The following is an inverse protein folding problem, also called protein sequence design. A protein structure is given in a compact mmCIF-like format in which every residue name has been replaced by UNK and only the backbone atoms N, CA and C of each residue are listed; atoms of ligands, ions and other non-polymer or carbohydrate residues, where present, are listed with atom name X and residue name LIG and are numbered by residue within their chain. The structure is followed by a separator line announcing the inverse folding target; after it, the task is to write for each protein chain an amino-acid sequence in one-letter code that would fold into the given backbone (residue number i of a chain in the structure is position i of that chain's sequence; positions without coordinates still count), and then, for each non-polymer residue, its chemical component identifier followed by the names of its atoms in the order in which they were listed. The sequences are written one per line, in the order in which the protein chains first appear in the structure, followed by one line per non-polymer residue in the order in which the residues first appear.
data_IF_200205375793
#
_entry.id   IF_200205375793
#
_cell.length_a   1.000
_cell.length_b   1.000
_cell.length_c   1.000
_cell.angle_alpha   90.00
_cell.angle_beta   90.00
_cell.angle_gamma   90.00
#
_symmetry.space_group_name_H-M   'P 1'
#
loop_
_entity.id
_entity.type
_entity.pdbx_description
1 polymer ?
#
# COMPACT_ATOMS: atom_id res chain seq x y z
N UNK A 1 -22.27 -12.62 -4.56
CA UNK A 1 -22.50 -11.93 -6.18
C UNK A 1 -21.65 -12.75 -6.97
N UNK A 2 -22.33 -13.00 -7.87
CA UNK A 2 -21.91 -14.19 -9.13
C UNK A 2 -21.70 -13.49 -10.53
N UNK A 3 -20.16 -13.45 -10.80
CA UNK A 3 -19.47 -12.51 -12.06
C UNK A 3 -19.89 -13.57 -13.42
N UNK A 4 -20.55 -13.47 -14.05
CA UNK A 4 -21.08 -14.04 -14.89
C UNK A 4 -19.56 -13.67 -16.01
N UNK A 5 -18.38 -14.62 -16.50
CA UNK A 5 -17.72 -14.45 -17.95
C UNK A 5 -18.15 -14.65 -19.05
N UNK A 6 -17.97 -13.62 -20.06
CA UNK A 6 -18.39 -13.63 -21.24
C UNK A 6 -17.23 -14.66 -21.66
N UNK A 7 -17.95 -15.46 -23.06
CA UNK A 7 -17.11 -16.78 -23.80
C UNK A 7 -15.71 -16.74 -23.58
N UNK A 8 -15.46 -15.00 -24.63
CA UNK A 8 -14.36 -14.78 -24.67
C UNK A 8 -13.83 -14.47 -23.50
N UNK A 9 -13.96 -14.01 -22.31
CA UNK A 9 -13.23 -14.01 -20.97
C UNK A 9 -12.50 -15.44 -20.81
N UNK A 10 -13.11 -16.69 -20.97
CA UNK A 10 -13.11 -17.26 -20.44
C UNK A 10 -11.96 -18.54 -21.40
N UNK A 11 -12.15 -18.37 -22.72
CA UNK A 11 -11.47 -18.20 -23.69
C UNK A 11 -9.58 -18.11 -23.21
N UNK A 12 -9.77 -17.03 -23.40
CA UNK A 12 -8.12 -16.02 -22.83
C UNK A 12 -7.72 -16.49 -21.53
N UNK A 13 -9.05 -16.80 -20.47
CA UNK A 13 -8.41 -17.43 -18.95
C UNK A 13 -7.92 -18.69 -19.47
N UNK A 14 -8.23 -19.37 -20.09
CA UNK A 14 -8.10 -20.99 -20.79
C UNK A 14 -6.12 -20.85 -21.38
N UNK A 15 -5.87 -19.96 -21.91
CA UNK A 15 -5.10 -19.88 -22.51
C UNK A 15 -4.16 -18.84 -22.17
N UNK A 16 -4.38 -18.44 -20.85
CA UNK A 16 -3.04 -18.39 -19.87
C UNK A 16 -3.09 -19.51 -19.11
N UNK A 17 -3.45 -19.99 -18.58
CA UNK A 17 -3.84 -21.48 -17.80
C UNK A 17 -2.86 -22.24 -18.62
N UNK A 18 -3.46 -22.85 -20.05
CA UNK A 18 -2.48 -23.59 -20.65
C UNK A 18 -0.91 -23.29 -21.15
N UNK A 19 -0.34 -22.07 -20.61
CA UNK A 19 0.65 -21.72 -20.71
C UNK A 19 1.98 -21.77 -19.72
N UNK A 20 0.24 -22.10 -18.75
CA UNK A 20 1.22 -22.46 -17.17
C UNK A 20 1.67 -21.53 -15.76
N UNK A 21 0.78 -19.96 -16.21
CA UNK A 21 1.82 -18.85 -15.86
C UNK A 21 0.81 -18.70 -14.78
N UNK A 22 -0.29 -19.17 -14.80
CA UNK A 22 -1.55 -19.39 -13.36
C UNK A 22 -1.89 -20.74 -12.98
N UNK A 23 -2.18 -21.42 -11.70
CA UNK A 23 -2.63 -22.32 -11.61
C UNK A 23 -3.92 -22.81 -11.54
N UNK A 24 -5.23 -21.55 -11.38
CA UNK A 24 -6.58 -21.60 -11.45
C UNK A 24 -6.92 -20.42 -12.28
N UNK A 25 -7.60 -20.63 -12.77
CA UNK A 25 -8.87 -19.26 -12.98
C UNK A 25 -9.12 -18.47 -11.72
N UNK A 26 -9.48 -18.20 -10.32
CA UNK A 26 -9.21 -17.59 -9.77
C UNK A 26 -7.71 -16.67 -9.73
N UNK A 27 -6.91 -17.32 -9.73
CA UNK A 27 -5.41 -16.84 -9.65
C UNK A 27 -5.44 -15.83 -11.07
N UNK A 28 -5.63 -16.35 -12.06
CA UNK A 28 -5.83 -15.27 -13.26
C UNK A 28 -6.59 -14.17 -13.19
N UNK A 29 -7.91 -14.14 -12.25
CA UNK A 29 -8.81 -12.99 -11.74
C UNK A 29 -8.53 -12.16 -10.56
N UNK A 30 -7.71 -12.77 -9.69
CA UNK A 30 -6.91 -11.80 -8.48
C UNK A 30 -5.69 -11.04 -9.23
N UNK A 31 -4.92 -11.35 -10.22
CA UNK A 31 -4.00 -11.01 -11.14
C UNK A 31 -4.07 -10.44 -12.00
N UNK A 32 -5.87 -10.06 -12.48
CA UNK A 32 -6.16 -9.39 -13.46
C UNK A 32 -7.05 -7.98 -12.25
N UNK A 33 -7.08 -8.17 -11.09
CA UNK A 33 -7.98 -7.36 -10.57
C UNK A 33 -6.32 -5.93 -9.81
N UNK A 34 -5.72 -7.17 -9.40
CA UNK A 34 -4.42 -6.31 -8.96
C UNK A 34 -3.72 -5.47 -10.00
N UNK A 35 -3.23 -5.79 -11.15
CA UNK A 35 -2.79 -4.76 -12.13
C UNK A 35 -4.22 -3.88 -12.59
N UNK A 36 -5.61 -3.85 -12.38
CA UNK A 36 -6.42 -2.41 -12.17
C UNK A 36 -6.41 -1.79 -11.08
N UNK A 37 -6.29 -2.21 -9.76
CA UNK A 37 -5.94 -1.23 -8.73
C UNK A 37 -4.86 -0.97 -8.66
N UNK A 38 -3.56 -1.02 -9.15
CA UNK A 38 -2.44 -0.87 -9.33
C UNK A 38 -2.05 0.51 -10.15
N UNK A 39 -3.19 0.32 -11.39
CA UNK A 39 -3.55 1.15 -12.66
C UNK A 39 -3.84 2.54 -11.83
N UNK A 40 -5.51 1.97 -11.01
CA UNK A 40 -5.48 3.45 -10.72
C UNK A 40 -5.32 4.12 -9.11
N UNK A 41 -4.40 3.53 -8.61
CA UNK A 41 -3.98 4.24 -7.19
C UNK A 41 -2.12 3.90 -7.81
N UNK A 42 -1.33 4.64 -8.36
CA UNK A 42 0.05 4.88 -9.57
C UNK A 42 1.08 4.94 -8.38
N UNK A 43 1.58 3.89 -7.64
CA UNK A 43 2.82 4.12 -6.63
C UNK A 43 2.57 3.21 -5.31
N UNK A 44 1.09 3.12 -5.08
CA UNK A 44 0.68 2.43 -3.68
C UNK A 44 0.78 0.95 -3.89
N UNK A 45 1.21 0.64 -2.85
CA UNK A 45 1.66 -0.95 -2.55
C UNK A 45 0.87 -1.79 -2.02
N UNK A 46 -0.41 -1.03 -1.31
CA UNK A 46 -1.37 -1.87 -0.33
C UNK A 46 -2.90 -1.97 -1.50
N UNK A 47 -3.72 -2.13 -0.77
CA UNK A 47 -5.74 -2.97 -1.03
C UNK A 47 -6.21 -1.18 -1.51
N UNK A 48 -7.14 -0.84 -1.93
CA UNK A 48 -7.99 0.01 -2.12
C UNK A 48 -8.54 0.45 -0.50
N UNK A 49 -8.67 -0.88 0.64
CA UNK A 49 -8.90 -0.46 1.64
C UNK A 49 -8.29 0.21 2.82
N UNK A 50 -6.96 -0.05 2.71
CA UNK A 50 -5.98 0.33 2.66
C UNK A 50 -5.69 1.99 2.61
N UNK A 51 -5.80 2.38 0.96
CA UNK A 51 -5.60 3.79 0.83
C UNK A 51 -7.02 4.53 1.22
N UNK A 52 -8.10 4.21 1.59
CA UNK A 52 -9.04 4.44 2.11
C UNK A 52 -9.01 4.67 3.19
N UNK A 53 -8.61 3.99 4.35
CA UNK A 53 -8.02 4.36 5.59
C UNK A 53 -7.21 5.30 5.95
N UNK A 54 -5.90 5.35 5.36
CA UNK A 54 -4.98 6.29 5.37
C UNK A 54 -5.24 7.37 4.83
N UNK A 55 -6.26 7.41 4.34
CA UNK A 55 -7.25 8.59 3.40
C UNK A 55 -7.84 9.33 4.89
N UNK A 56 -8.66 8.19 4.91
CA UNK A 56 -9.40 9.03 6.26
C UNK A 56 -9.07 9.41 7.65
N UNK A 57 -7.47 9.18 7.96
CA UNK A 57 -6.73 9.13 8.72
C UNK A 57 -6.03 10.83 8.75
N UNK A 58 -5.21 10.61 7.18
CA UNK A 58 -4.94 11.64 6.56
C UNK A 58 -6.11 12.83 7.15
N UNK A 59 -7.23 12.83 6.71
CA UNK A 59 -8.62 13.73 7.11
C UNK A 59 -8.65 14.25 8.07
N UNK A 60 -8.87 13.33 8.83
CA UNK A 60 -8.84 13.27 10.47
C UNK A 60 -7.84 13.97 11.08
N UNK A 61 -6.57 14.04 10.82
CA UNK A 61 -5.36 14.61 11.26
C UNK A 61 -4.79 16.42 11.34
N UNK A 62 -4.58 16.62 12.51
CA UNK A 62 -4.27 17.94 12.30
C UNK A 62 -3.42 18.71 11.25
N UNK A 63 -3.81 19.59 10.46
CA UNK A 63 -3.22 20.63 9.55
C UNK A 63 -1.88 20.88 10.56
N UNK A 64 -0.65 20.99 10.65
CA UNK A 64 0.93 21.51 11.36
C UNK A 64 1.21 22.42 10.38
N UNK A 65 1.94 23.41 10.85
CA UNK A 65 2.19 24.31 10.43
C UNK A 65 3.90 23.69 9.77
N UNK A 66 4.75 24.00 8.79
CA UNK A 66 6.17 23.21 8.32
C UNK A 66 7.35 23.22 9.72
N UNK A 67 6.83 24.77 10.42
CA UNK A 67 7.73 24.57 11.87
C UNK A 67 6.90 24.12 12.97
N UNK A 68 5.90 23.25 13.12
CA UNK A 68 5.54 22.25 14.41
C UNK A 68 5.70 21.00 13.86
N UNK A 69 5.75 20.77 12.54
CA UNK A 69 5.50 19.62 12.28
C UNK A 69 7.71 18.88 12.06
N UNK A 70 8.25 19.77 12.15
CA UNK A 70 10.11 20.06 12.05
C UNK A 70 10.07 20.13 13.53
N UNK A 71 9.37 20.81 14.39
CA UNK A 71 10.02 20.83 16.04
C UNK A 71 9.62 19.31 16.25
N UNK A 72 8.33 18.84 15.97
CA UNK A 72 7.87 17.69 16.41
C UNK A 72 8.70 16.30 15.87
N UNK A 73 8.97 16.06 14.42
CA UNK A 73 10.08 15.05 14.35
C UNK A 73 11.60 15.11 15.14
N UNK A 74 12.19 16.50 15.58
CA UNK A 74 13.14 16.92 15.84
C UNK A 74 13.03 16.70 17.03
N UNK A 75 12.00 16.86 18.02
CA UNK A 75 12.12 16.30 19.58
C UNK A 75 11.75 14.85 19.33
N UNK A 76 10.99 14.33 18.64
CA UNK A 76 11.00 12.06 18.86
C UNK A 76 12.48 12.26 18.14
N UNK A 77 13.35 12.23 17.36
CA UNK A 77 14.65 11.97 16.85
C UNK A 77 15.52 11.93 18.67
N UNK A 78 15.49 13.19 19.34
CA UNK A 78 16.13 13.29 20.45
C UNK A 78 15.74 12.45 21.48
N UNK A 79 14.28 11.99 21.46
CA UNK A 79 13.69 10.87 22.50
C UNK A 79 14.31 9.85 22.38
N UNK A 80 14.24 9.31 20.87
CA UNK A 80 14.95 8.25 20.03
C UNK A 80 16.59 7.63 20.86
N UNK A 81 17.24 9.16 20.37
CA UNK A 81 18.62 9.06 20.55
C UNK A 81 19.17 9.82 21.62
N UNK A 82 18.58 9.42 23.21
CA UNK A 82 19.16 10.44 24.35
C UNK A 82 20.89 10.15 24.34
N UNK A 83 21.20 11.53 23.60
CA UNK A 83 22.50 11.78 23.67
C UNK A 83 23.27 10.88 25.01
N UNK A 84 24.11 9.68 24.86
CA UNK A 84 24.68 9.19 25.88
C UNK A 84 25.49 10.65 26.48
N UNK A 85 24.88 11.00 27.95
CA UNK A 85 26.19 11.88 28.56
C UNK A 85 27.50 10.95 28.69
N UNK A 86 28.33 10.96 27.97
CA UNK A 86 29.92 10.71 28.09
C UNK A 86 30.37 11.61 29.51
N UNK A 87 29.94 11.12 30.64
CA UNK A 87 30.77 11.77 31.52
C UNK A 87 31.71 12.22 31.80
N UNK A 88 32.25 12.74 32.32
CA UNK A 88 33.85 13.36 32.17
C UNK A 88 34.89 12.34 31.98
N UNK A 89 35.47 11.51 31.57
CA UNK A 89 36.62 11.59 31.02
C UNK A 89 37.72 11.96 31.80
N UNK A 90 38.34 11.68 33.01
CA UNK A 90 39.63 12.38 33.48
C UNK A 90 38.83 14.14 34.37
#
# INVERSE_FOLDING_TARGET
MTIHRTPEQERRIQAVLSRGAYQSVEEVVEAALTAVEQRTVPGFAGTPEELDSLLAEGLASKQLTEDEFLSSVSKQTDALFPKNKTGPRS
#
